data_IF_233117349728
#
_entry.id   IF_233117349728
#
_cell.length_a   1.000
_cell.length_b   1.000
_cell.length_c   1.000
_cell.angle_alpha   90.00
_cell.angle_beta   90.00
_cell.angle_gamma   90.00
#
_symmetry.space_group_name_H-M   'P 1'
#
loop_
_entity.id
_entity.type
_entity.pdbx_description
1 polymer ?
#
# COMPACT_ATOMS: atom_id res chain seq x y z
N UNK A 1 20.04 0.49 -4.54
CA UNK A 1 18.58 -0.10 -4.82
C UNK A 1 17.79 0.62 -4.15
N UNK A 2 16.85 0.78 -4.48
CA UNK A 2 15.74 1.11 -4.13
C UNK A 2 14.22 0.20 -4.35
N UNK A 3 12.90 0.28 -3.18
CA UNK A 3 12.13 -0.43 -3.40
C UNK A 3 11.10 0.92 -2.71
N UNK A 4 9.80 0.95 -3.48
CA UNK A 4 8.16 1.20 -3.65
C UNK A 4 7.31 0.24 -3.32
N UNK A 5 6.66 0.59 -1.93
CA UNK A 5 5.29 -0.29 -1.76
C UNK A 5 4.61 1.11 -1.57
N UNK A 6 2.76 0.50 -1.85
CA UNK A 6 1.78 1.22 -1.23
C UNK A 6 1.16 0.54 -0.29
N UNK A 7 0.26 0.99 0.63
CA UNK A 7 -0.49 0.48 1.26
C UNK A 7 -1.59 -0.30 0.78
N UNK A 8 -1.86 -1.38 0.62
CA UNK A 8 -2.36 -2.78 0.09
C UNK A 8 -3.95 -2.27 -0.34
N UNK A 9 -5.26 -2.05 0.88
CA UNK A 9 -6.44 -1.28 0.16
C UNK A 9 -6.33 -0.20 -0.74
N UNK A 10 -5.53 0.33 -0.62
CA UNK A 10 -5.24 1.87 -1.23
C UNK A 10 -4.78 1.21 -2.98
N UNK A 11 -3.98 0.53 -2.72
CA UNK A 11 -3.46 0.39 -4.33
C UNK A 11 -4.81 -0.52 -4.56
N UNK A 12 -5.49 -1.78 -4.41
CA UNK A 12 -6.18 -2.75 -4.96
C UNK A 12 -7.28 -1.31 -5.14
N UNK A 13 -7.66 -0.52 -4.26
CA UNK A 13 -8.72 0.56 -4.63
C UNK A 13 -8.12 1.71 -5.72
N UNK A 14 -7.14 1.96 -5.92
CA UNK A 14 -6.39 2.14 -7.04
C UNK A 14 -6.45 1.70 -8.50
N UNK A 15 -5.88 0.14 -8.76
CA UNK A 15 -6.27 -0.68 -9.65
C UNK A 15 -8.03 -0.17 -10.04
N UNK A 16 -8.78 -0.24 -9.13
CA UNK A 16 -10.50 -0.56 -9.24
C UNK A 16 -10.89 0.73 -10.15
N UNK A 17 -10.54 1.50 -9.27
CA UNK A 17 -10.96 3.13 -9.67
C UNK A 17 -10.20 3.42 -10.89
N UNK A 18 -9.04 3.04 -10.99
CA UNK A 18 -8.35 3.41 -12.84
C UNK A 18 -8.98 2.72 -13.70
N UNK A 19 -9.30 1.93 -13.64
CA UNK A 19 -9.73 0.55 -14.64
C UNK A 19 -11.17 0.36 -14.78
N UNK A 20 -12.00 0.79 -13.83
CA UNK A 20 -13.75 0.31 -13.26
C UNK A 20 -13.95 2.06 -13.41
N UNK A 21 -13.80 2.90 -13.09
CA UNK A 21 -14.09 3.95 -12.95
C UNK A 21 -13.81 5.28 -13.37
N UNK A 22 -12.35 5.25 -14.25
CA UNK A 22 -11.78 6.11 -15.04
C UNK A 22 -12.45 6.65 -16.41
N UNK A 23 -11.44 7.10 -17.42
CA UNK A 23 -11.97 7.50 -18.26
C UNK A 23 -12.57 6.19 -19.23
N UNK A 24 -12.84 6.41 -20.08
CA UNK A 24 -13.47 5.40 -20.81
C UNK A 24 -12.73 4.35 -21.82
N UNK A 25 -11.47 5.01 -21.77
CA UNK A 25 -10.70 3.95 -22.47
C UNK A 25 -9.75 3.26 -22.25
N UNK A 26 -10.00 3.18 -20.19
CA UNK A 26 -9.30 2.26 -19.58
C UNK A 26 -10.53 1.25 -19.12
N UNK A 27 -11.28 1.45 -19.48
CA UNK A 27 -12.91 0.47 -18.89
C UNK A 27 -12.52 -1.22 -19.66
N UNK A 28 -11.46 -1.64 -20.88
CA UNK A 28 -11.22 -2.94 -20.90
C UNK A 28 -10.48 -3.47 -20.25
N UNK A 29 -9.96 -2.33 -19.39
CA UNK A 29 -8.85 -3.09 -18.40
C UNK A 29 -9.79 -3.56 -16.90
N UNK A 30 -10.92 -3.24 -16.72
CA UNK A 30 -12.04 -3.40 -15.69
C UNK A 30 -12.33 -5.22 -16.48
N UNK A 31 -12.89 -5.26 -17.44
CA UNK A 31 -12.95 -6.19 -18.07
C UNK A 31 -11.59 -7.09 -17.98
N UNK A 32 -10.60 -6.91 -18.06
CA UNK A 32 -9.73 -7.73 -18.15
C UNK A 32 -9.17 -8.15 -17.07
N UNK A 33 -8.86 -7.45 -15.89
CA UNK A 33 -8.70 -7.26 -14.91
C UNK A 33 -9.72 -8.48 -13.73
N UNK A 34 -11.03 -7.62 -14.01
CA UNK A 34 -12.30 -8.48 -13.08
C UNK A 34 -13.23 -8.91 -14.10
N UNK A 35 -13.36 -9.28 -15.07
CA UNK A 35 -14.29 -9.95 -15.85
C UNK A 35 -15.40 -9.06 -16.56
N UNK A 36 -15.19 -8.37 -16.17
CA UNK A 36 -16.44 -7.28 -16.60
C UNK A 36 -16.43 -5.53 -16.68
N UNK A 37 -16.65 -4.83 -17.88
CA UNK A 37 -16.54 -3.75 -18.27
C UNK A 37 -17.05 -2.87 -16.89
N UNK A 38 -17.80 -2.75 -15.89
CA UNK A 38 -18.83 -2.35 -15.29
C UNK A 38 -18.93 -3.22 -14.37
N UNK A 39 -17.77 -3.79 -13.67
CA UNK A 39 -17.45 -4.39 -12.39
C UNK A 39 -18.24 -3.22 -11.43
N UNK A 40 -19.46 -4.16 -10.36
CA UNK A 40 -18.96 -3.15 -8.83
C UNK A 40 -18.08 -3.69 -8.04
N UNK A 41 -17.76 -2.70 -7.05
CA UNK A 41 -16.35 -3.05 -6.10
C UNK A 41 -16.66 -4.20 -5.50
N UNK A 42 -17.36 -4.84 -4.68
CA UNK A 42 -17.42 -6.52 -4.15
C UNK A 42 -17.58 -7.23 -5.32
N UNK A 43 -17.77 -7.14 -6.52
CA UNK A 43 -17.35 -8.40 -7.54
C UNK A 43 -16.12 -7.96 -8.42
N UNK A 44 -15.96 -7.23 -8.13
CA UNK A 44 -14.16 -6.72 -8.86
C UNK A 44 -13.13 -7.60 -6.73
N UNK A 45 -13.57 -7.02 -5.95
CA UNK A 45 -12.87 -7.56 -4.93
C UNK A 45 -13.09 -9.62 -4.78
N UNK A 46 -14.57 -10.12 -4.82
CA UNK A 46 -14.26 -11.54 -5.44
C UNK A 46 -13.73 -12.27 -6.40
N UNK A 47 -13.01 -11.63 -7.18
CA UNK A 47 -12.13 -12.14 -8.05
C UNK A 47 -10.64 -12.24 -7.35
N UNK A 48 -10.42 -12.19 -6.24
CA UNK A 48 -9.39 -12.15 -5.60
C UNK A 48 -9.16 -13.43 -5.47
N UNK A 49 -10.20 -13.89 -5.00
CA UNK A 49 -9.78 -15.72 -4.54
C UNK A 49 -10.01 -16.22 -6.30
N UNK A 50 -10.54 -15.84 -7.10
CA UNK A 50 -10.33 -16.72 -8.23
C UNK A 50 -9.05 -17.52 -8.75
N UNK A 51 -8.54 -18.83 -8.08
CA UNK A 51 -7.02 -19.15 -8.52
C UNK A 51 -7.51 -19.16 -10.40
N UNK A 52 -5.77 -18.70 -10.62
CA UNK A 52 -5.99 -18.49 -11.90
C UNK A 52 -6.48 -17.16 -12.48
N UNK A 53 -7.03 -16.91 -11.94
CA UNK A 53 -7.94 -14.99 -12.26
C UNK A 53 -6.71 -14.12 -13.09
N UNK A 54 -7.24 -13.03 -13.38
CA UNK A 54 -6.36 -12.40 -14.35
C UNK A 54 -6.34 -11.57 -13.54
N UNK A 55 -6.45 -11.25 -12.10
CA UNK A 55 -5.99 -10.01 -11.33
C UNK A 55 -4.78 -10.76 -10.32
N UNK A 56 -4.90 -11.84 -10.57
CA UNK A 56 -3.31 -12.41 -9.98
C UNK A 56 -2.10 -12.73 -10.51
N UNK A 57 -2.47 -11.92 -12.05
CA UNK A 57 -1.26 -11.64 -13.26
C UNK A 57 -1.14 -10.30 -13.68
N UNK A 58 -2.00 -9.69 -13.50
CA UNK A 58 -1.98 -8.39 -13.54
C UNK A 58 -1.60 -7.24 -12.60
N UNK A 59 -0.24 -6.58 -13.28
CA UNK A 59 0.16 -5.71 -12.66
C UNK A 59 0.32 -4.89 -11.65
N UNK A 60 -1.18 -4.24 -11.37
CA UNK A 60 -2.01 -3.12 -10.82
C UNK A 60 -2.29 -4.23 -9.37
N UNK A 61 -2.72 -5.40 -9.38
CA UNK A 61 -3.75 -5.73 -8.48
C UNK A 61 -2.78 -7.24 -8.38
N UNK A 62 -1.96 -7.85 -8.52
CA UNK A 62 -0.96 -8.94 -7.98
C UNK A 62 -0.30 -8.08 -6.97
N UNK A 63 -0.07 -8.88 -5.74
CA UNK A 63 0.44 -8.47 -4.07
C UNK A 63 2.25 -7.80 -4.60
N UNK A 64 2.62 -6.90 -4.00
CA UNK A 64 3.86 -6.16 -4.15
C UNK A 64 5.05 -7.15 -3.80
N UNK A 65 4.81 -7.83 -2.72
CA UNK A 65 6.17 -9.09 -2.19
C UNK A 65 5.91 -10.04 -3.68
N UNK A 66 5.21 -9.78 -4.61
CA UNK A 66 5.21 -11.18 -5.60
C UNK A 66 5.58 -11.08 -6.42
N UNK A 67 6.00 -9.65 -6.75
CA UNK A 67 7.17 -9.14 -7.09
C UNK A 67 8.36 -9.62 -7.61
N UNK A 68 9.54 -9.45 -8.80
CA UNK A 68 11.10 -10.07 -8.59
C UNK A 68 10.70 -11.73 -8.02
N UNK A 69 9.70 -12.44 -9.35
CA UNK A 69 9.59 -13.69 -8.87
C UNK A 69 9.22 -14.17 -7.38
N UNK A 70 8.69 -13.76 -6.75
CA UNK A 70 7.95 -14.37 -5.14
C UNK A 70 9.51 -13.81 -4.44
N UNK A 71 10.45 -13.35 -4.49
CA UNK A 71 11.50 -13.61 -3.74
C UNK A 71 11.44 -12.17 -3.16
N UNK A 72 10.42 -11.09 -2.99
CA UNK A 72 11.02 -10.34 -2.45
C UNK A 72 11.52 -10.13 -1.14
N UNK A 73 10.38 -11.21 -0.14
CA UNK A 73 11.12 -11.18 1.23
C UNK A 73 12.35 -11.53 1.17
N UNK A 74 13.06 -12.72 0.90
CA UNK A 74 14.14 -13.16 0.20
C UNK A 74 15.55 -12.39 0.21
N UNK A 75 15.01 -10.73 -0.57
CA UNK A 75 15.75 -9.97 -1.10
C UNK A 75 15.65 -8.60 -0.84
N UNK A 76 14.67 -8.29 0.29
CA UNK A 76 14.92 -7.02 1.06
C UNK A 76 16.03 -6.13 1.12
N UNK A 77 16.70 -7.02 1.85
CA UNK A 77 18.38 -7.01 2.17
C UNK A 77 19.13 -6.36 1.47
N UNK A 78 18.99 -6.69 0.30
CA UNK A 78 19.60 -6.02 -0.87
C UNK A 78 19.33 -4.54 -1.21
N UNK A 79 18.49 -4.22 -0.68
CA UNK A 79 17.77 -2.28 -0.98
C UNK A 79 18.42 -2.00 -0.18
N UNK A 80 18.88 -0.97 -0.41
CA UNK A 80 19.35 0.38 0.73
C UNK A 80 17.88 1.12 1.36
N UNK A 81 17.23 1.11 0.00
CA UNK A 81 15.92 2.16 0.49
C UNK A 81 14.52 1.28 0.10
N UNK A 82 13.83 0.88 1.26
CA UNK A 82 12.63 0.53 1.29
C UNK A 82 11.69 1.36 1.77
N UNK A 83 10.66 2.12 0.89
CA UNK A 83 9.48 3.35 1.58
C UNK A 83 8.44 2.85 1.19
N UNK A 84 7.47 3.56 1.54
CA UNK A 84 5.91 3.52 0.91
C UNK A 84 5.84 5.19 0.40
N UNK A 85 5.84 4.91 -0.53
CA UNK A 85 4.71 5.81 -1.29
C UNK A 85 3.51 6.01 -1.38
N UNK A 86 3.52 6.75 -0.34
CA UNK A 86 2.29 8.17 0.42
C UNK A 86 2.70 9.45 -0.63
N UNK A 87 1.40 9.49 -1.24
CA UNK A 87 1.21 11.05 -1.46
C UNK A 87 1.84 11.86 -0.55
N UNK A 88 1.61 12.46 0.83
CA UNK A 88 2.22 13.21 1.27
C UNK A 88 3.82 13.69 1.49
N UNK A 89 4.51 12.33 1.62
CA UNK A 89 6.13 11.76 1.86
C UNK A 89 6.80 11.40 0.57
N UNK A 90 6.23 11.30 -0.65
CA UNK A 90 7.20 10.17 -1.62
C UNK A 90 7.39 11.36 -2.42
N UNK A 91 6.88 12.46 -2.57
CA UNK A 91 8.42 13.76 -3.14
C UNK A 91 9.69 13.43 -2.32
N UNK A 92 9.20 14.13 -1.14
CA UNK A 92 10.62 14.30 -0.20
C UNK A 92 11.31 12.97 -0.16
N UNK A 93 10.77 11.76 0.00
CA UNK A 93 11.52 10.18 -0.45
C UNK A 93 12.08 9.57 -1.69
N UNK A 94 11.82 10.37 -2.58
CA UNK A 94 12.02 10.24 -3.95
C UNK A 94 13.35 11.25 -4.43
N UNK A 95 13.11 12.24 -3.57
CA UNK A 95 14.17 13.29 -3.89
C UNK A 95 15.66 13.21 -2.97
N UNK A 96 15.32 12.69 -2.26
CA UNK A 96 16.40 12.05 -1.12
C UNK A 96 17.25 10.91 -1.83
N UNK A 97 16.65 10.29 -2.48
CA UNK A 97 17.10 8.86 -3.04
C UNK A 97 18.02 9.31 -4.59
N UNK A 98 16.99 10.26 -5.45
CA UNK A 98 17.67 11.08 -6.11
C UNK A 98 19.27 12.23 -6.07
N UNK A 99 19.22 12.63 -4.98
CA UNK A 99 19.91 13.62 -4.31
C UNK A 99 20.63 15.02 -5.28
N UNK A 100 21.45 14.41 -5.52
CA UNK A 100 22.21 15.81 -6.55
C UNK A 100 21.72 15.09 -7.97
N UNK A 101 21.21 14.81 -8.74
CA UNK A 101 20.89 14.50 -10.39
C UNK A 101 19.35 15.39 -10.05
N UNK A 102 18.95 15.53 -8.98
CA UNK A 102 17.73 16.61 -9.47
C UNK A 102 18.04 18.07 -9.18
N UNK A 103 18.93 17.94 -8.05
CA UNK A 103 19.62 19.48 -8.29
C UNK A 103 20.48 20.05 -9.21
N UNK A 104 21.10 19.15 -10.12
CA UNK A 104 22.53 19.54 -11.15
C UNK A 104 21.63 19.25 -12.52
N UNK A 105 20.71 18.69 -12.96
CA UNK A 105 20.06 18.18 -14.26
C UNK A 105 19.14 18.86 -13.97
N UNK A 106 18.81 20.18 -15.33
CA UNK A 106 17.55 20.60 -15.31
C UNK A 106 16.42 19.70 -15.72
N UNK A 107 16.94 18.58 -16.65
CA UNK A 107 15.72 17.56 -17.52
C UNK A 107 15.44 16.89 -16.46
N UNK A 108 16.58 16.23 -15.64
CA UNK A 108 15.96 14.96 -14.60
C UNK A 108 14.67 15.95 -13.21
N UNK A 109 15.14 17.15 -13.04
CA UNK A 109 14.35 18.27 -11.80
C UNK A 109 12.77 18.15 -12.94
N UNK A 110 13.07 18.46 -14.36
CA UNK A 110 11.24 18.69 -14.50
C UNK A 110 10.72 17.90 -15.02
N UNK A 111 11.28 16.38 -15.27
CA UNK A 111 11.20 14.91 -14.51
C UNK A 111 10.49 14.34 -13.55
N UNK A 112 11.28 14.98 -12.80
CA UNK A 112 11.15 14.82 -11.13
C UNK A 112 9.50 15.58 -10.59
N UNK A 113 9.69 17.13 -11.14
CA UNK A 113 8.48 17.76 -11.00
C UNK A 113 7.37 17.53 -11.47
N UNK A 114 7.38 16.61 -12.96
CA UNK A 114 5.98 16.13 -13.39
C UNK A 114 5.81 14.99 -12.74
N UNK A 115 6.00 14.14 -12.46
CA UNK A 115 5.62 12.97 -11.53
C UNK A 115 5.79 13.10 -9.82
N UNK A 116 6.26 13.91 -9.36
CA UNK A 116 5.82 13.99 -7.56
C UNK A 116 5.85 15.46 -8.07
N UNK A 117 4.64 16.36 -7.77
CA UNK A 117 4.69 17.68 -8.27
C UNK A 117 4.24 18.48 -7.19
N UNK A 118 5.48 19.45 -6.83
CA UNK A 118 5.74 20.43 -5.60
C UNK A 118 4.58 20.72 -4.41
N UNK A 119 2.70 20.85 -5.61
CA UNK A 119 1.97 21.21 -4.82
C UNK A 119 1.07 19.57 -4.58
N UNK A 120 1.52 18.49 -4.83
CA UNK A 120 0.98 17.38 -4.29
C UNK A 120 0.03 16.71 -5.65
N UNK A 121 -0.55 17.61 -6.41
CA UNK A 121 -1.46 17.19 -7.61
C UNK A 121 -0.52 16.68 -8.93
N UNK A 122 -0.98 15.31 -8.87
CA UNK A 122 -0.44 15.00 -10.03
C UNK A 122 -1.20 14.74 -11.55
N UNK A 123 -0.22 15.87 -12.24
CA UNK A 123 -1.06 16.25 -13.30
C UNK A 123 -2.07 15.27 -14.66
N UNK A 124 -1.98 13.84 -14.20
CA UNK A 124 -2.42 12.87 -14.98
C UNK A 124 -3.44 11.87 -14.70
N UNK A 125 -4.49 11.61 -15.18
CA UNK A 125 -5.17 10.63 -15.31
C UNK A 125 -4.93 8.80 -14.56
N UNK A 126 -4.27 9.26 -13.83
CA UNK A 126 -3.79 8.23 -13.19
C UNK A 126 -3.98 8.62 -11.58
N UNK A 127 -4.03 9.50 -11.25
CA UNK A 127 -4.54 9.86 -9.55
C UNK A 127 -5.52 9.89 -9.51
N UNK A 128 -6.08 8.64 -8.60
CA UNK A 128 -7.43 7.95 -8.44
C UNK A 128 -7.98 8.31 -6.83
N UNK A 129 -6.89 9.26 -6.44
CA UNK A 129 -7.11 9.74 -5.27
C UNK A 129 -7.75 8.25 -3.96
N UNK A 130 -7.18 7.68 -4.29
CA UNK A 130 -7.71 6.15 -3.39
C UNK A 130 -7.63 6.15 -2.25
N UNK A 131 -6.12 6.70 -1.72
CA UNK A 131 -5.90 6.72 -0.26
C UNK A 131 -6.83 7.75 -0.10
N UNK A 132 -7.47 8.64 0.00
CA UNK A 132 -8.81 9.26 0.58
C UNK A 132 -9.54 8.91 0.42
N UNK A 133 -10.31 7.72 -0.36
CA UNK A 133 -11.32 7.23 -0.55
C UNK A 133 -11.55 5.73 -0.25
N UNK A 134 -10.82 5.61 0.84
CA UNK A 134 -10.80 3.98 1.76
C UNK A 134 -11.84 3.93 1.72
N UNK A 135 -12.36 4.83 2.85
CA UNK A 135 -13.69 5.09 3.81
C UNK A 135 -14.93 4.65 2.80
N UNK A 136 -14.90 5.30 1.53
CA UNK A 136 -15.99 5.29 1.05
C UNK A 136 -16.44 3.80 0.29
N UNK A 137 -15.44 2.60 0.23
CA UNK A 137 -15.39 1.35 -0.79
C UNK A 137 -15.32 0.14 0.46
N UNK A 138 -14.42 0.83 1.49
CA UNK A 138 -14.26 -0.39 2.66
C UNK A 138 -14.87 0.60 4.04
N UNK A 139 -16.03 -0.39 4.38
CA UNK A 139 -16.65 -0.13 5.46
C UNK A 139 -16.88 -1.50 6.66
N UNK A 140 -17.99 -1.04 7.71
CA UNK A 140 -18.21 -1.63 8.57
C UNK A 140 -18.94 -2.49 8.27
N UNK A 141 -20.17 -1.92 6.98
CA UNK A 141 -21.40 -2.33 6.61
C UNK A 141 -21.14 -3.76 5.66
N UNK A 142 -19.99 -3.43 5.26
CA UNK A 142 -18.88 -5.07 4.30
C UNK A 142 -18.25 -5.44 4.25
N UNK A 143 -17.79 -5.95 5.62
CA UNK A 143 -16.44 -6.16 6.37
C UNK A 143 -15.97 -7.26 6.15
N UNK A 144 -16.77 -8.08 5.16
CA UNK A 144 -16.02 -8.95 4.02
C UNK A 144 -15.13 -8.62 2.39
N UNK A 145 -15.49 -7.26 2.47
CA UNK A 145 -14.47 -7.13 1.75
C UNK A 145 -13.12 -6.53 1.98
N UNK A 146 -13.24 -5.98 3.78
CA UNK A 146 -12.02 -5.55 4.00
C UNK A 146 -10.97 -6.66 4.11
N UNK A 147 -11.92 -7.95 4.86
CA UNK A 147 -11.14 -9.25 4.94
C UNK A 147 -10.53 -10.09 3.60
N UNK A 148 -11.11 -9.99 2.69
CA UNK A 148 -10.45 -10.80 1.54
C UNK A 148 -9.51 -9.79 0.70
N UNK A 149 -9.65 -8.29 0.82
CA UNK A 149 -8.42 -7.78 0.39
C UNK A 149 -7.49 -7.84 1.28
N UNK A 150 -7.78 -7.70 2.44
CA UNK A 150 -6.03 -8.09 3.77
C UNK A 150 -5.96 -9.34 3.69
N UNK A 151 -6.65 -10.62 3.19
CA UNK A 151 -6.15 -11.82 3.07
C UNK A 151 -5.52 -11.74 1.90
N UNK A 152 -6.03 -11.63 0.61
CA UNK A 152 -5.26 -11.51 -0.30
C UNK A 152 -3.54 -11.06 -0.21
N UNK A 153 -3.44 -9.63 0.03
CA UNK A 153 -2.35 -8.96 0.81
C UNK A 153 -1.05 -9.39 1.83
N UNK A 154 -2.43 -10.11 2.32
CA UNK A 154 -1.67 -10.45 3.77
C UNK A 154 0.08 -10.22 3.81
N UNK A 155 0.49 -11.07 2.30
CA UNK A 155 2.27 -11.66 2.67
C UNK A 155 2.94 -9.38 2.27
N UNK A 156 2.29 -8.86 1.86
CA UNK A 156 2.28 -7.84 1.99
C UNK A 156 2.53 -6.68 2.94
N UNK A 157 1.76 -6.79 4.04
CA UNK A 157 1.56 -6.68 5.41
C UNK A 157 2.66 -6.82 6.40
N UNK A 158 3.21 -8.61 5.92
CA UNK A 158 4.03 -8.93 6.35
C UNK A 158 5.89 -8.73 6.36
N UNK A 159 5.50 -8.65 5.08
CA UNK A 159 6.97 -8.47 4.28
C UNK A 159 7.44 -6.84 4.13
N UNK A 160 6.37 -5.92 4.13
CA UNK A 160 7.05 -4.17 4.35
C UNK A 160 6.62 -3.72 5.72
N UNK A 161 6.27 -4.84 6.86
CA UNK A 161 5.92 -4.57 8.01
C UNK A 161 4.87 -3.27 8.06
N UNK A 162 4.13 -3.05 7.19
CA UNK A 162 2.77 -1.85 6.50
C UNK A 162 1.73 -2.37 7.85
N UNK A 163 1.60 -1.02 8.92
CA UNK A 163 0.80 -1.08 9.63
C UNK A 163 -0.84 -1.29 8.98
N UNK A 164 -1.54 -2.35 8.87
CA UNK A 164 -2.90 -1.95 8.39
C UNK A 164 -3.48 -0.86 9.24
N UNK A 165 -4.51 0.20 8.32
CA UNK A 165 -5.68 1.37 8.69
C UNK A 165 -6.25 0.51 10.39
N UNK A 166 -6.24 1.57 11.23
CA UNK A 166 -7.25 1.17 12.14
C UNK A 166 -8.27 0.52 12.15
N UNK A 167 -9.35 1.23 11.25
CA UNK A 167 -10.71 0.34 11.22
C UNK A 167 -10.58 -1.16 10.29
N UNK A 168 -9.81 -1.06 9.74
CA UNK A 168 -9.80 -2.55 9.32
C UNK A 168 -8.99 -3.61 10.46
N UNK A 169 -8.24 -3.18 11.23
CA UNK A 169 -8.14 -3.71 11.98
C UNK A 169 -8.72 -4.17 13.24
N UNK A 170 -9.94 -3.57 13.38
CA UNK A 170 -11.25 -3.22 14.27
C UNK A 170 -12.08 -4.44 13.56
N UNK A 171 -12.37 -3.83 11.87
CA UNK A 171 -12.96 -5.26 11.44
C UNK A 171 -12.27 -6.76 11.14
N UNK A 172 -11.34 -6.72 11.15
CA UNK A 172 -10.86 -7.92 11.50
C UNK A 172 -10.57 -8.80 12.47
N UNK A 173 -10.62 -8.10 13.74
CA UNK A 173 -11.19 -8.51 14.89
C UNK A 173 -12.68 -9.29 15.20
N UNK A 174 -13.27 -8.18 14.85
CA UNK A 174 -14.67 -8.79 14.31
C UNK A 174 -14.99 -10.29 13.87
N UNK A 175 -14.22 -10.17 12.60
CA UNK A 175 -14.34 -10.87 11.40
C UNK A 175 -13.49 -12.87 12.44
N UNK A 176 -12.73 -12.32 12.86
CA UNK A 176 -11.74 -13.27 13.82
C UNK A 176 -12.56 -13.74 14.78
N UNK A 177 -13.68 -13.19 15.18
CA UNK A 177 -14.37 -13.43 16.56
C UNK A 177 -15.30 -14.34 15.93
N UNK A 178 -15.68 -14.32 14.46
CA UNK A 178 -17.18 -14.99 13.88
C UNK A 178 -16.37 -16.27 13.16
N UNK A 179 -15.26 -16.20 13.35
CA UNK A 179 -14.10 -17.40 12.50
C UNK A 179 -14.43 -17.25 11.23
N UNK A 180 -14.39 -15.81 10.63
CA UNK A 180 -14.42 -16.00 9.20
C UNK A 180 -13.24 -14.86 8.56
N UNK A 181 -11.92 -15.30 9.94
CA UNK A 181 -10.62 -14.49 9.39
C UNK A 181 -9.52 -15.21 10.64
N UNK A 182 -8.63 -15.45 9.34
CA UNK A 182 -7.56 -16.99 10.22
C UNK A 182 -6.65 -16.02 11.55
N UNK A 183 -7.32 -16.92 12.62
CA UNK A 183 -6.53 -16.06 13.95
C UNK A 183 -5.19 -16.17 13.72
N UNK A 184 -4.41 -16.96 12.95
CA UNK A 184 -3.18 -16.86 13.05
C UNK A 184 -2.67 -15.10 12.36
N UNK A 185 -3.19 -14.84 11.10
CA UNK A 185 -3.10 -14.17 10.26
C UNK A 185 -3.31 -12.78 10.88
N UNK A 186 -4.08 -12.50 12.22
CA UNK A 186 -4.64 -11.87 12.91
C UNK A 186 -3.82 -11.44 13.91
N UNK A 187 -3.03 -12.24 14.84
CA UNK A 187 -2.07 -12.43 15.56
C UNK A 187 -0.71 -11.47 14.76
N UNK A 188 -0.29 -12.29 13.77
CA UNK A 188 0.88 -12.00 12.94
C UNK A 188 0.70 -9.94 12.52
N UNK A 189 -0.95 -9.47 12.30
CA UNK A 189 -0.90 -8.27 12.04
C UNK A 189 -0.75 -7.21 13.20
N UNK A 190 -1.39 -8.07 14.57
CA UNK A 190 -1.12 -7.56 15.86
C UNK A 190 0.44 -7.35 16.36
N UNK A 191 1.33 -7.83 15.89
CA UNK A 191 2.17 -7.92 15.99
C UNK A 191 3.05 -6.65 15.51
N UNK A 192 2.64 -6.59 14.39
CA UNK A 192 3.51 -5.97 12.94
C UNK A 192 2.76 -4.08 14.25
N UNK A 193 1.58 -4.01 14.52
CA UNK A 193 1.00 -2.51 14.95
C UNK A 193 1.71 -2.36 16.43
N UNK A 194 2.05 -3.30 17.43
CA UNK A 194 2.34 -3.29 18.47
C UNK A 194 4.16 -2.62 18.04
N UNK A 195 5.08 -3.43 17.21
CA UNK A 195 6.17 -3.10 17.08
C UNK A 195 6.44 -1.93 16.45
N UNK A 196 5.76 -1.37 15.41
CA UNK A 196 6.12 -0.11 15.27
C UNK A 196 4.99 0.97 16.68
N UNK A 197 4.54 0.92 17.46
CA UNK A 197 4.12 1.75 18.22
C UNK A 197 5.21 2.05 19.32
N UNK A 198 5.84 0.61 19.34
CA UNK A 198 7.57 0.93 19.80
C UNK A 198 8.42 1.86 19.89
N UNK A 199 8.53 1.67 18.09
CA UNK A 199 9.36 2.65 17.29
C UNK A 199 9.33 3.81 17.52
N UNK A 200 8.11 4.31 17.45
CA UNK A 200 7.25 5.40 17.31
C UNK A 200 7.31 5.92 18.53
N UNK A 201 7.30 5.32 19.58
CA UNK A 201 7.75 5.81 20.95
C UNK A 201 8.50 6.62 21.10
N UNK A 202 8.36 7.83 21.56
CA UNK A 202 9.99 8.90 21.88
C UNK A 202 10.45 7.54 23.12
N UNK A 203 11.84 7.58 22.36
CA UNK A 203 12.65 7.10 24.02
C UNK A 203 12.81 8.63 24.74
N UNK A 204 11.82 8.26 26.15
CA UNK A 204 12.33 9.49 27.04
C UNK A 204 13.76 9.05 27.63
N UNK A 205 14.69 9.98 26.90
CA UNK A 205 16.09 10.24 27.09
C UNK A 205 15.80 10.76 28.49
N UNK A 206 15.62 10.14 29.42
CA UNK A 206 15.68 10.13 30.86
C UNK A 206 16.86 11.47 30.98
N UNK A 207 17.15 13.12 31.68
CA UNK A 207 18.53 13.29 31.57
C UNK A 207 19.31 12.40 32.02
N UNK A 208 20.45 12.35 31.63
CA UNK A 208 21.60 11.50 32.92
C UNK A 208 21.96 12.43 33.78
N UNK A 209 21.63 12.20 35.14
CA UNK A 209 21.73 13.04 36.16
C UNK A 209 23.16 12.98 36.51
N UNK A 210 24.02 12.87 35.66
CA UNK A 210 25.56 12.78 36.12
C UNK A 210 26.49 13.67 35.03
N UNK A 211 26.33 15.46 35.91
CA UNK A 211 26.76 16.27 36.21
C UNK A 211 28.31 16.04 36.23
N UNK A 212 29.02 15.43 35.45
CA UNK A 212 30.38 15.71 35.26
C UNK A 212 31.14 16.29 34.04
N UNK A 213 32.00 17.68 34.54
CA UNK A 213 32.56 18.57 33.74
C UNK A 213 33.71 17.72 34.04
N UNK A 214 34.82 17.55 32.84
CA UNK A 214 36.35 16.89 32.65
C UNK A 214 36.83 17.39 31.67
#
# INVERSE_FOLDING_TARGET
KALFYREPLSRFLSAFLFSCRGEQKWRWMCADIFGSSEASFSAAVATLHTVGGTAERDEHVRPQSDFCGGRLRDTLHRYGTVVELDPSSSRTHVRALLGEYVAEDGAVRSAFDRLFPPDGKLQHGHDTHAHERVYEFYSAEDPALVGAVIDFYYRDYIVFHIEPPTFAMEILRNLTNEDKFSKDKMRELEKIVSTNFLLKSPKEIAPSSDGRIQ
#
